data_IF_292080515345
#
_entry.id   IF_292080515345
#
_cell.length_a   1.000
_cell.length_b   1.000
_cell.length_c   1.000
_cell.angle_alpha   90.00
_cell.angle_beta   90.00
_cell.angle_gamma   90.00
#
_symmetry.space_group_name_H-M   'P 1'
#
loop_
_entity.id
_entity.type
_entity.pdbx_description
1 polymer ?
#
# COMPACT_ATOMS: atom_id res chain seq x y z
N UNK A 1 3.84 -9.49 5.32
CA UNK A 1 2.71 -9.44 5.48
C UNK A 1 1.77 -9.51 3.64
N UNK A 2 1.14 -10.63 3.01
CA UNK A 2 0.94 -10.10 1.95
C UNK A 2 -0.87 -9.81 1.71
N UNK A 3 -1.60 -8.11 1.28
CA UNK A 3 -2.63 -8.34 1.20
C UNK A 3 -3.03 -8.84 -0.55
N UNK A 4 -4.02 -9.84 -0.23
CA UNK A 4 -4.06 -10.55 -1.71
C UNK A 4 -6.03 -10.67 -1.49
N UNK A 5 -6.46 -10.55 -2.35
CA UNK A 5 -8.00 -10.89 -2.76
C UNK A 5 -8.02 -11.95 -3.56
N UNK A 6 -8.76 -13.01 -3.04
CA UNK A 6 -9.11 -13.81 -4.42
C UNK A 6 -10.03 -13.64 -5.57
N UNK A 7 -9.43 -14.07 -6.79
CA UNK A 7 -9.60 -13.14 -8.16
C UNK A 7 -11.40 -12.84 -8.55
N UNK A 8 -12.27 -13.60 -7.66
CA UNK A 8 -13.56 -13.69 -8.11
C UNK A 8 -13.80 -13.05 -7.33
N UNK A 9 -13.70 -12.35 -6.38
CA UNK A 9 -13.83 -11.18 -5.06
C UNK A 9 -13.21 -10.00 -5.18
N UNK A 10 -12.42 -9.92 -6.54
CA UNK A 10 -11.79 -7.97 -6.84
C UNK A 10 -12.54 -7.76 -7.32
N UNK A 11 -12.93 -6.40 -7.00
CA UNK A 11 -13.76 -5.26 -7.67
C UNK A 11 -14.33 -4.76 -6.47
N UNK A 12 -14.68 -5.45 -5.37
CA UNK A 12 -16.14 -5.57 -4.86
C UNK A 12 -15.33 -4.94 -2.91
N UNK A 13 -14.24 -3.67 -3.45
CA UNK A 13 -13.70 -3.13 -2.33
C UNK A 13 -13.09 -3.65 -1.14
N UNK A 14 -12.82 -4.90 -1.03
CA UNK A 14 -12.08 -5.68 0.10
C UNK A 14 -10.82 -4.65 0.17
N UNK A 15 -10.06 -4.40 -0.72
CA UNK A 15 -8.75 -4.04 -0.62
C UNK A 15 -8.91 -2.42 0.22
N UNK A 16 -9.95 -1.92 -0.12
CA UNK A 16 -9.81 -0.80 0.11
C UNK A 16 -10.68 -0.39 1.78
N UNK A 17 -11.60 -1.51 2.17
CA UNK A 17 -11.75 -1.80 3.33
C UNK A 17 -10.20 -1.90 4.35
N UNK A 18 -9.61 -2.98 3.93
CA UNK A 18 -8.32 -3.10 4.62
C UNK A 18 -7.39 -1.59 4.83
N UNK A 19 -7.35 -1.44 3.64
CA UNK A 19 -6.47 -0.01 3.27
C UNK A 19 -6.85 1.56 4.43
N UNK A 20 -7.97 1.43 4.18
CA UNK A 20 -8.77 2.26 5.44
C UNK A 20 -8.73 2.04 6.54
N UNK A 21 -8.95 0.88 6.98
CA UNK A 21 -8.68 0.67 8.47
C UNK A 21 -7.08 0.31 8.73
N UNK A 22 -6.71 0.37 7.62
CA UNK A 22 -4.98 0.44 8.49
C UNK A 22 -4.56 1.60 8.53
N UNK A 23 -4.63 2.87 7.93
CA UNK A 23 -4.84 4.38 7.88
C UNK A 23 -5.44 4.79 9.19
N UNK A 24 -6.73 4.54 9.45
CA UNK A 24 -7.45 4.51 10.78
C UNK A 24 -6.55 4.32 11.70
N UNK A 25 -5.57 2.81 11.99
CA UNK A 25 -4.62 2.84 12.50
C UNK A 25 -3.35 3.29 12.78
N UNK A 26 -3.21 4.24 11.88
CA UNK A 26 -1.77 4.93 11.65
C UNK A 26 -1.93 6.21 12.45
N UNK A 27 -3.22 6.89 11.75
CA UNK A 27 -3.92 8.17 12.90
C UNK A 27 -3.91 7.82 14.04
N UNK A 28 -4.80 7.41 14.89
CA UNK A 28 -5.30 6.78 16.30
C UNK A 28 -3.54 6.50 16.84
N UNK A 29 -2.34 5.68 15.75
CA UNK A 29 -1.05 6.29 16.79
C UNK A 29 -0.09 7.22 16.64
N UNK A 30 -0.60 8.09 15.93
CA UNK A 30 0.01 9.14 15.61
C UNK A 30 0.98 8.84 14.09
N UNK A 31 1.22 8.09 13.60
CA UNK A 31 2.30 7.94 12.66
C UNK A 31 2.03 7.70 11.22
N UNK A 32 3.05 7.47 10.46
CA UNK A 32 3.05 7.51 8.89
C UNK A 32 2.45 6.03 8.31
N UNK A 33 1.15 6.24 7.59
CA UNK A 33 0.73 5.11 6.95
C UNK A 33 1.99 4.83 5.61
N UNK A 34 2.40 3.63 5.81
CA UNK A 34 3.92 3.24 4.62
C UNK A 34 3.13 1.70 3.99
N UNK A 35 3.40 1.51 2.67
CA UNK A 35 3.27 0.23 1.96
C UNK A 35 3.69 -0.27 0.80
N UNK A 36 4.11 -1.15 0.96
CA UNK A 36 5.23 -2.33 -0.36
C UNK A 36 3.75 -2.67 -1.30
N UNK A 37 3.93 -2.60 -2.41
CA UNK A 37 2.77 -2.57 -3.52
C UNK A 37 3.29 -3.12 -4.56
N UNK A 38 2.68 -4.06 -5.44
CA UNK A 38 2.74 -4.30 -6.86
C UNK A 38 2.01 -3.09 -7.70
N UNK A 39 2.65 -3.39 -9.22
CA UNK A 39 1.69 -2.44 -10.32
C UNK A 39 0.16 -2.51 -9.89
N UNK A 40 -0.46 -3.61 -9.85
CA UNK A 40 -1.56 -3.95 -9.67
C UNK A 40 -2.24 -3.10 -8.65
N UNK A 41 -1.63 -2.82 -7.60
CA UNK A 41 -2.79 -2.03 -6.11
C UNK A 41 -2.67 -0.28 -6.46
N UNK A 42 -1.74 -0.02 -7.19
CA UNK A 42 -0.84 1.46 -7.51
C UNK A 42 -2.60 2.17 -7.61
N UNK A 43 -3.21 2.04 -8.44
CA UNK A 43 -4.61 2.59 -8.53
C UNK A 43 -5.49 2.82 -7.10
N UNK A 44 -5.57 1.92 -6.72
CA UNK A 44 -6.26 1.86 -5.29
C UNK A 44 -5.41 2.65 -3.91
N UNK A 45 -4.27 2.26 -3.98
CA UNK A 45 -3.34 3.41 -3.23
C UNK A 45 -3.26 5.03 -3.48
N UNK A 46 -3.44 4.96 -4.64
CA UNK A 46 -3.55 6.58 -5.00
C UNK A 46 -4.71 6.87 -4.60
N UNK A 47 -5.58 6.51 -4.92
CA UNK A 47 -7.15 7.03 -4.36
C UNK A 47 -7.34 7.01 -2.91
N UNK A 48 -6.57 6.73 -2.38
CA UNK A 48 -6.28 6.57 -0.50
C UNK A 48 -5.31 7.72 -0.26
N UNK A 49 -4.80 8.51 -1.38
CA UNK A 49 -3.94 9.87 -0.96
C UNK A 49 -2.46 9.13 -1.02
N UNK A 50 -2.13 7.69 -0.79
CA UNK A 50 -0.92 7.60 -1.00
C UNK A 50 -0.26 7.73 -2.28
N UNK A 51 1.19 8.97 -1.68
CA UNK A 51 2.03 8.93 -3.31
C UNK A 51 3.45 8.19 -3.16
N UNK A 52 4.01 7.83 -4.43
CA UNK A 52 5.00 7.16 -4.41
C UNK A 52 6.18 7.68 -3.98
N UNK A 53 6.90 7.18 -2.71
CA UNK A 53 8.06 7.58 -1.85
C UNK A 53 9.62 7.65 -3.43
N UNK A 54 9.67 8.48 -3.55
CA UNK A 54 10.55 8.72 -4.39
C UNK A 54 11.78 7.72 -3.87
N UNK A 55 12.06 6.63 -4.35
CA UNK A 55 13.24 5.54 -3.95
C UNK A 55 13.71 4.42 -5.05
N UNK A 56 14.69 5.39 -5.69
CA UNK A 56 15.44 4.87 -6.61
C UNK A 56 16.68 4.45 -5.29
N UNK A 57 16.78 3.06 -4.88
CA UNK A 57 17.82 2.71 -4.14
C UNK A 57 18.46 1.53 -4.98
N UNK A 58 19.68 2.21 -5.22
CA UNK A 58 20.85 0.35 -6.16
C UNK A 58 22.28 1.28 -5.21
N UNK A 59 21.93 0.29 -4.38
CA UNK A 59 23.43 0.31 -3.20
C UNK A 59 24.37 -0.35 -3.96
N UNK A 60 25.13 -0.37 -4.84
CA UNK A 60 26.64 -0.98 -5.27
C UNK A 60 27.38 -0.58 -5.21
N UNK A 61 28.21 -0.98 -3.93
CA UNK A 61 29.50 -1.05 -3.86
C UNK A 61 29.95 -2.88 -3.45
N UNK A 62 30.25 -3.06 -5.00
CA UNK A 62 30.90 -4.31 -5.01
C UNK A 62 32.41 -3.97 -4.83
N UNK A 63 32.95 -4.73 -4.12
CA UNK A 63 34.62 -5.17 -3.93
C UNK A 63 35.06 -6.04 -5.09
#
# INVERSE_FOLDING_TARGET
MHMVTHPEHRGKGAAGMLIRWGIEQADKGGVPAYLEAGIMGRPIHKGYGFVQAAGGRFEGRGK
#
